data_IF_640814861392
#
_entry.id   IF_640814861392
#
_cell.length_a   1.000
_cell.length_b   1.000
_cell.length_c   1.000
_cell.angle_alpha   90.00
_cell.angle_beta   90.00
_cell.angle_gamma   90.00
#
_symmetry.space_group_name_H-M   'P 1'
#
loop_
_entity.id
_entity.type
_entity.pdbx_description
1 polymer ?
#
# COMPACT_ATOMS: atom_id res chain seq x y z
N UNK A 1 34.81 49.46 56.72
CA UNK A 1 34.77 49.97 55.11
C UNK A 1 34.55 49.00 54.99
N UNK A 2 33.04 48.48 54.29
CA UNK A 2 32.30 47.32 53.81
C UNK A 2 32.20 47.76 52.35
N UNK A 3 32.57 46.87 51.30
CA UNK A 3 32.09 46.95 49.72
C UNK A 3 31.52 45.64 49.89
N UNK A 4 30.21 46.54 49.50
CA UNK A 4 29.01 45.61 48.67
C UNK A 4 29.00 44.97 47.34
N UNK A 5 29.70 43.77 46.89
CA UNK A 5 29.36 43.12 45.92
C UNK A 5 27.97 42.75 45.74
N UNK A 6 27.54 43.03 44.55
CA UNK A 6 26.55 42.70 43.68
C UNK A 6 26.63 41.87 42.89
N UNK A 7 26.04 40.90 42.99
CA UNK A 7 26.08 39.50 41.92
C UNK A 7 24.72 40.03 41.08
N UNK A 8 24.90 40.26 40.09
CA UNK A 8 24.13 39.92 38.87
C UNK A 8 23.93 38.50 38.53
N UNK A 9 22.12 38.21 39.25
CA UNK A 9 22.13 36.83 38.07
C UNK A 9 21.38 37.04 36.90
N UNK A 10 22.40 36.53 36.02
CA UNK A 10 21.78 36.34 34.82
C UNK A 10 20.41 35.50 34.03
N UNK A 11 19.24 35.74 34.44
CA UNK A 11 18.56 34.62 34.33
C UNK A 11 18.58 35.03 32.42
N UNK A 12 19.14 33.45 31.87
CA UNK A 12 18.78 32.76 30.55
C UNK A 12 17.34 32.13 30.07
N UNK A 13 16.77 33.42 29.32
CA UNK A 13 15.04 32.62 29.39
C UNK A 13 15.40 32.01 28.13
N UNK A 14 14.93 30.48 28.32
CA UNK A 14 15.61 29.13 27.16
C UNK A 14 14.02 29.42 26.50
N UNK A 15 13.76 30.19 25.56
CA UNK A 15 13.04 30.23 24.18
C UNK A 15 12.75 28.57 23.76
N UNK A 16 11.54 27.78 24.61
CA UNK A 16 11.50 26.59 23.90
C UNK A 16 10.93 26.92 22.70
N UNK A 17 11.40 26.76 21.42
CA UNK A 17 10.92 26.89 19.74
C UNK A 17 9.87 26.08 20.03
N UNK A 18 8.92 26.20 19.93
CA UNK A 18 7.62 24.98 19.70
C UNK A 18 7.59 24.91 18.17
N UNK A 19 8.64 24.33 17.31
CA UNK A 19 8.91 23.81 15.50
C UNK A 19 7.35 23.13 15.72
N UNK A 20 5.99 24.23 15.41
CA UNK A 20 4.97 23.72 14.69
C UNK A 20 5.32 23.44 13.24
N UNK A 21 5.39 22.39 13.10
CA UNK A 21 5.35 21.52 11.61
C UNK A 21 4.29 21.67 10.58
N UNK A 22 4.02 21.99 9.84
CA UNK A 22 3.03 22.23 8.72
C UNK A 22 2.11 20.99 9.38
N UNK A 23 1.11 21.09 10.13
CA UNK A 23 0.07 20.35 10.56
C UNK A 23 -0.61 20.31 8.77
N UNK A 24 -0.19 19.14 7.78
CA UNK A 24 -1.13 18.64 6.69
C UNK A 24 -2.67 18.52 7.43
N UNK A 25 -3.20 19.34 7.62
CA UNK A 25 -4.49 19.11 7.12
C UNK A 25 -5.14 18.74 5.98
N UNK A 26 -5.35 18.09 5.45
CA UNK A 26 -5.88 17.04 4.20
C UNK A 26 -5.25 16.51 3.42
N UNK A 27 -3.97 16.01 3.62
CA UNK A 27 -2.87 14.60 3.31
C UNK A 27 -4.06 13.69 2.80
N UNK A 28 -4.54 13.76 1.50
CA UNK A 28 -4.78 12.54 0.82
C UNK A 28 -4.81 11.15 0.79
N UNK A 29 -5.00 10.20 0.35
CA UNK A 29 -4.68 8.55 0.77
C UNK A 29 -3.78 8.51 -0.41
N UNK A 30 -3.64 8.96 -1.75
CA UNK A 30 -2.30 9.33 -2.53
C UNK A 30 -1.27 9.13 -1.84
N UNK A 31 -1.14 10.62 -1.44
CA UNK A 31 -0.11 11.41 -0.74
C UNK A 31 0.44 10.42 0.69
N UNK A 32 -0.79 9.65 1.48
CA UNK A 32 -0.19 8.86 2.84
C UNK A 32 0.38 7.32 2.25
N UNK A 33 -0.24 7.00 1.07
CA UNK A 33 0.54 6.06 -0.02
C UNK A 33 1.63 6.20 -0.15
N UNK A 34 2.03 7.28 -0.92
CA UNK A 34 3.07 7.78 -1.66
C UNK A 34 4.32 7.77 0.05
N UNK A 35 4.15 8.28 0.86
CA UNK A 35 4.47 8.59 1.89
C UNK A 35 4.97 6.66 2.94
N UNK A 36 4.05 6.66 2.62
CA UNK A 36 4.82 5.43 3.18
C UNK A 36 5.52 4.34 1.83
N UNK A 37 5.01 4.36 0.79
CA UNK A 37 6.02 3.89 -0.33
C UNK A 37 7.58 4.11 -0.31
N UNK A 38 7.72 5.62 -0.08
CA UNK A 38 9.28 5.72 -0.04
C UNK A 38 9.84 5.31 1.71
N UNK A 39 8.69 5.43 1.84
CA UNK A 39 9.37 5.18 3.51
C UNK A 39 10.11 3.84 3.51
N UNK A 40 9.32 2.88 3.06
CA UNK A 40 9.55 1.51 3.16
C UNK A 40 10.71 1.68 2.08
N UNK A 41 11.62 2.35 1.79
CA UNK A 41 13.09 1.77 0.45
C UNK A 41 13.43 1.05 1.17
N UNK A 42 13.89 -0.21 0.10
CA UNK A 42 14.67 -1.16 0.18
C UNK A 42 14.10 -2.87 1.02
N UNK A 43 12.98 -2.76 0.40
CA UNK A 43 11.76 -3.55 0.56
C UNK A 43 11.40 -3.97 -0.95
N UNK A 44 10.55 -5.23 -1.53
CA UNK A 44 9.64 -5.13 -2.08
C UNK A 44 8.38 -4.32 -2.15
N UNK A 45 7.80 -3.74 -2.86
CA UNK A 45 6.59 -3.03 -2.36
C UNK A 45 5.22 -3.41 -3.25
N UNK A 46 4.04 -4.13 -2.90
CA UNK A 46 3.18 -4.33 -3.49
C UNK A 46 1.48 -3.43 -3.18
N UNK A 47 1.68 -2.87 -4.31
CA UNK A 47 0.23 -2.01 -4.36
C UNK A 47 -0.55 -2.72 -4.96
N UNK A 48 -2.28 -3.32 -4.18
CA UNK A 48 -3.16 -3.74 -4.42
C UNK A 48 -4.76 -2.47 -4.36
N UNK A 49 -5.29 -2.91 -5.23
CA UNK A 49 -6.25 -1.58 -5.27
C UNK A 49 -7.58 -2.85 -5.61
N UNK A 50 -8.17 -2.47 -4.73
CA UNK A 50 -9.87 -3.70 -4.38
C UNK A 50 -11.00 -2.79 -3.61
N UNK A 51 -12.09 -3.43 -3.96
CA UNK A 51 -12.97 -2.86 -3.62
C UNK A 51 -14.13 -3.94 -2.78
N UNK A 52 -14.59 -3.17 -1.34
CA UNK A 52 -14.51 -4.04 -0.77
C UNK A 52 -15.30 -5.34 -0.44
N UNK A 53 -16.74 -5.11 -1.53
CA UNK A 53 -17.75 -6.07 -1.46
C UNK A 53 -17.43 -6.65 -3.21
N UNK A 54 -16.82 -6.34 -3.86
CA UNK A 54 -16.78 -7.18 -5.17
C UNK A 54 -15.80 -8.53 -5.15
N UNK A 55 -16.74 -9.36 -4.93
CA UNK A 55 -16.01 -10.75 -5.32
C UNK A 55 -14.96 -11.04 -5.57
N UNK A 56 -15.09 -10.59 -6.97
CA UNK A 56 -13.92 -11.04 -7.84
C UNK A 56 -12.56 -10.17 -6.67
N UNK A 57 -12.67 -8.92 -6.37
CA UNK A 57 -11.43 -8.22 -5.46
C UNK A 57 -11.32 -9.15 -3.82
N UNK A 58 -12.31 -9.07 -3.79
CA UNK A 58 -12.28 -10.11 -2.25
C UNK A 58 -11.44 -11.47 -2.18
N UNK A 59 -11.72 -12.00 -3.17
CA UNK A 59 -11.48 -13.49 -3.65
C UNK A 59 -9.36 -12.87 -4.33
N UNK A 60 -9.46 -11.96 -4.98
CA UNK A 60 -8.05 -11.60 -5.15
C UNK A 60 -7.31 -11.35 -4.30
N UNK A 61 -8.09 -10.08 -3.26
CA UNK A 61 -7.33 -10.06 -1.73
C UNK A 61 -6.78 -11.30 -1.28
N UNK A 62 -7.92 -12.36 -0.68
CA UNK A 62 -7.32 -13.41 0.00
C UNK A 62 -6.74 -14.27 -1.03
N UNK A 63 -5.92 -14.69 -2.53
CA UNK A 63 -5.79 -15.15 -3.22
C UNK A 63 -3.88 -14.38 -2.69
N UNK A 64 -4.08 -13.32 -2.49
CA UNK A 64 -2.80 -12.75 -2.45
C UNK A 64 -2.50 -13.45 -0.88
N UNK A 65 -2.76 -13.27 -0.30
CA UNK A 65 -3.01 -13.16 1.44
C UNK A 65 -2.20 -14.82 1.50
N UNK A 66 -3.17 -15.84 0.42
CA UNK A 66 -2.74 -17.34 1.07
C UNK A 66 -1.44 -17.71 0.31
N UNK A 67 -1.19 -16.92 -1.18
CA UNK A 67 -0.43 -17.80 -2.21
C UNK A 67 0.76 -16.85 -2.60
N UNK A 68 0.78 -15.29 -2.53
CA UNK A 68 1.74 -14.59 -2.30
C UNK A 68 2.99 -14.30 -0.96
N UNK A 69 1.62 -14.06 0.40
CA UNK A 69 2.09 -13.71 1.20
C UNK A 69 2.57 -15.20 2.31
N UNK A 70 1.47 -15.67 2.60
CA UNK A 70 1.27 -16.71 3.79
C UNK A 70 2.51 -18.20 3.37
N UNK A 71 2.33 -18.37 1.88
CA UNK A 71 3.16 -19.44 1.37
C UNK A 71 4.70 -19.07 1.03
N UNK A 72 5.05 -17.54 1.67
CA UNK A 72 6.21 -17.00 1.14
C UNK A 72 6.86 -16.27 2.48
N UNK A 73 6.54 -16.76 3.37
CA UNK A 73 6.61 -16.35 4.89
C UNK A 73 8.43 -15.21 4.97
N UNK A 74 9.33 -15.15 4.07
CA UNK A 74 10.40 -15.11 3.91
C UNK A 74 10.88 -13.97 3.05
N UNK A 75 9.59 -13.82 2.37
CA UNK A 75 9.37 -12.87 1.48
C UNK A 75 9.43 -11.02 2.02
N UNK A 76 10.51 -10.57 1.82
CA UNK A 76 10.59 -9.03 2.47
C UNK A 76 9.68 -8.05 1.22
N UNK A 77 8.45 -7.68 1.69
CA UNK A 77 7.77 -7.16 1.05
C UNK A 77 6.50 -6.34 2.04
N UNK A 78 6.40 -4.98 1.46
CA UNK A 78 5.59 -4.43 2.47
C UNK A 78 3.88 -4.14 1.57
N UNK A 79 3.04 -4.50 1.49
CA UNK A 79 1.47 -4.64 0.79
C UNK A 79 0.51 -3.49 1.23
N UNK A 80 0.46 -2.62 0.36
CA UNK A 80 -0.43 -1.37 0.65
C UNK A 80 -1.79 -1.59 0.12
N UNK A 81 -2.67 -2.31 0.68
CA UNK A 81 -4.06 -2.73 0.50
C UNK A 81 -5.11 -1.45 0.43
N UNK A 82 -5.42 -0.90 -0.63
CA UNK A 82 -6.08 0.45 -0.93
C UNK A 82 -7.44 -0.55 -1.50
N UNK A 83 -8.52 0.33 -0.25
CA UNK A 83 -10.37 -0.16 -0.82
C UNK A 83 -10.62 1.32 -0.93
N UNK A 84 -11.63 0.91 -1.55
CA UNK A 84 -12.51 2.44 -1.92
C UNK A 84 -13.81 1.85 -2.85
N UNK A 85 -14.99 2.38 -2.93
CA UNK A 85 -16.16 2.18 -3.17
C UNK A 85 -16.34 1.87 -4.34
N UNK A 86 -16.56 0.43 -5.40
CA UNK A 86 -16.25 0.71 -6.67
C UNK A 86 -17.22 -0.62 -7.81
N UNK A 87 -17.63 -1.59 -6.36
CA UNK A 87 -18.91 -2.31 -6.22
C UNK A 87 -20.50 -1.77 -5.97
N UNK A 88 -21.55 -2.13 -6.93
CA UNK A 88 -22.87 -1.78 -6.55
C UNK A 88 -22.90 -2.08 -4.77
N UNK A 89 -23.40 -0.95 -3.70
CA UNK A 89 -23.90 -1.25 -2.52
C UNK A 89 -22.42 -1.04 -1.36
N UNK A 90 -21.13 -1.07 -2.07
CA UNK A 90 -20.08 -0.37 -1.13
C UNK A 90 -20.49 0.20 -0.56
N UNK A 91 -19.94 0.39 0.62
CA UNK A 91 -19.85 1.35 1.49
C UNK A 91 -18.49 1.16 2.55
N UNK A 92 -18.22 2.47 3.36
CA UNK A 92 -16.97 2.85 4.23
C UNK A 92 -17.22 1.63 5.22
N UNK A 93 -18.63 1.54 5.64
CA UNK A 93 -18.96 0.11 7.03
C UNK A 93 -18.36 -1.37 6.45
N UNK A 94 -17.88 -1.35 5.64
CA UNK A 94 -17.75 -2.86 4.53
C UNK A 94 -15.86 -2.85 4.81
N UNK A 95 -15.51 -1.81 5.21
CA UNK A 95 -13.95 -1.71 5.39
C UNK A 95 -13.06 -2.65 6.56
N UNK A 96 -13.95 -2.94 7.35
CA UNK A 96 -13.08 -3.58 8.62
C UNK A 96 -13.48 -4.86 8.44
N UNK A 97 -14.41 -5.61 8.06
CA UNK A 97 -14.98 -6.80 7.26
C UNK A 97 -13.94 -7.45 6.01
N UNK A 98 -13.49 -6.42 5.21
CA UNK A 98 -12.53 -6.19 4.01
C UNK A 98 -11.18 -6.45 4.06
N UNK A 99 -10.83 -5.81 5.26
CA UNK A 99 -8.88 -5.88 5.74
C UNK A 99 -8.87 -7.73 6.19
N UNK A 100 -9.82 -8.08 6.58
CA UNK A 100 -9.48 -9.75 7.02
C UNK A 100 -9.73 -10.24 6.29
N UNK A 101 -9.26 -10.41 5.01
CA UNK A 101 -9.06 -11.00 3.80
C UNK A 101 -8.01 -11.04 3.69
N UNK A 102 -6.65 -10.05 4.34
CA UNK A 102 -5.40 -9.74 4.29
C UNK A 102 -4.96 -9.74 5.23
N UNK A 103 -4.73 -10.39 6.43
CA UNK A 103 -4.85 -10.66 7.82
C UNK A 103 -2.78 -10.12 7.84
N UNK A 104 -2.03 -10.40 6.92
CA UNK A 104 -0.76 -10.25 7.25
C UNK A 104 -0.01 -9.11 8.03
N UNK A 105 1.21 -9.35 8.66
CA UNK A 105 1.47 -8.27 8.86
C UNK A 105 2.41 -7.25 8.83
N UNK A 106 2.52 -8.05 7.08
CA UNK A 106 3.10 -6.63 6.16
C UNK A 106 2.10 -6.16 5.55
N UNK A 107 0.72 -6.20 5.82
CA UNK A 107 -0.30 -5.78 4.86
C UNK A 107 -0.71 -4.40 5.86
N UNK A 108 -0.35 -3.04 4.79
CA UNK A 108 -0.84 -1.67 5.99
C UNK A 108 -2.42 -1.49 4.73
N UNK A 109 -3.68 -1.34 5.33
CA UNK A 109 -4.75 -1.01 5.04
C UNK A 109 -5.46 0.33 4.94
N UNK A 110 -5.62 1.02 3.71
CA UNK A 110 -6.05 2.56 3.55
C UNK A 110 -7.37 2.27 2.85
N UNK A 111 -8.24 3.34 3.47
CA UNK A 111 -9.84 3.66 2.65
C UNK A 111 -9.55 5.09 2.20
N UNK A 112 -9.87 4.80 0.70
CA UNK A 112 -9.82 6.11 0.08
C UNK A 112 -11.12 6.73 -0.73
N UNK A 113 -11.50 7.34 -0.05
CA UNK A 113 -13.57 7.76 0.04
C UNK A 113 -13.40 8.81 -1.26
N UNK A 114 -12.34 9.43 -1.89
CA UNK A 114 -11.63 10.10 -3.06
C UNK A 114 -11.52 8.95 -4.01
N UNK A 115 -11.14 7.67 -4.03
CA UNK A 115 -11.02 6.99 -5.30
C UNK A 115 -9.57 7.43 -5.84
N UNK A 116 -8.78 8.38 -5.50
CA UNK A 116 -7.72 9.17 -5.34
C UNK A 116 -6.60 8.35 -6.13
N UNK A 117 -6.32 7.27 -5.61
CA UNK A 117 -5.52 6.41 -5.88
C UNK A 117 -5.83 5.60 -7.11
N UNK A 118 -6.96 5.20 -7.13
CA UNK A 118 -7.74 4.69 -8.54
C UNK A 118 -7.18 5.17 -9.61
N UNK A 119 -7.74 6.86 -8.90
CA UNK A 119 -7.54 7.54 -10.44
C UNK A 119 -6.03 7.73 -10.66
N UNK A 120 -5.72 8.00 -10.16
CA UNK A 120 -3.90 8.07 -10.18
C UNK A 120 -3.51 7.06 -11.15
N UNK A 121 -3.35 5.87 -10.58
CA UNK A 121 -3.20 4.21 -10.88
C UNK A 121 -3.82 3.87 -12.52
N UNK A 122 -4.90 4.53 -12.83
CA UNK A 122 -5.70 4.66 -14.00
C UNK A 122 -4.86 5.23 -15.53
N UNK A 123 -4.24 3.79 -16.25
CA UNK A 123 -3.36 4.64 -17.33
C UNK A 123 -1.79 4.88 -16.88
N UNK A 124 -1.73 4.43 -15.68
CA UNK A 124 0.25 4.10 -15.16
C UNK A 124 0.57 2.58 -15.56
N UNK A 125 0.00 1.90 -16.63
CA UNK A 125 0.19 0.75 -17.20
C UNK A 125 -0.59 0.82 -18.34
N UNK A 126 -0.40 1.12 -19.38
CA UNK A 126 -1.16 0.34 -20.83
C UNK A 126 -2.26 -0.61 -20.28
N UNK A 127 -3.46 -0.37 -20.62
CA UNK A 127 -4.35 -1.25 -20.45
C UNK A 127 -5.34 -1.24 -22.07
N UNK A 128 -6.22 -2.06 -22.18
CA UNK A 128 -7.30 -1.47 -23.19
C UNK A 128 -8.25 -1.39 -22.24
N UNK A 129 -8.62 -1.64 -21.44
CA UNK A 129 -9.80 -1.26 -20.54
C UNK A 129 -10.01 0.31 -19.90
N UNK A 130 -11.27 0.12 -20.75
CA UNK A 130 -11.81 1.91 -20.34
C UNK A 130 -12.65 2.30 -18.92
N UNK A 131 -12.20 3.47 -18.48
CA UNK A 131 -12.99 3.44 -17.15
C UNK A 131 -11.79 4.93 -16.60
N UNK A 132 -12.10 5.73 -15.51
CA UNK A 132 -11.44 6.35 -14.77
C UNK A 132 -10.87 6.20 -13.59
N UNK A 133 -11.07 5.06 -13.34
CA UNK A 133 -10.47 4.53 -12.14
C UNK A 133 -9.92 2.76 -12.09
N UNK A 134 -8.83 3.22 -11.77
CA UNK A 134 -8.22 1.82 -11.84
C UNK A 134 -8.70 0.53 -10.45
N UNK A 135 -9.02 -0.68 -10.59
CA UNK A 135 -9.46 -1.57 -9.45
C UNK A 135 -9.22 -2.78 -9.77
N UNK A 136 -9.56 -4.03 -8.84
CA UNK A 136 -9.42 -5.01 -8.50
C UNK A 136 -7.85 -5.01 -9.54
N UNK A 137 -6.59 -5.10 -9.27
CA UNK A 137 -5.55 -4.94 -9.67
C UNK A 137 -4.54 -4.94 -8.79
N UNK A 138 -3.11 -5.45 -9.00
CA UNK A 138 -1.96 -5.24 -8.58
C UNK A 138 -0.70 -4.42 -9.26
N UNK A 139 0.52 -3.92 -8.04
CA UNK A 139 1.65 -3.86 -8.80
C UNK A 139 2.81 -4.05 -7.84
N UNK A 140 3.62 -4.57 -8.30
CA UNK A 140 5.07 -5.04 -7.56
C UNK A 140 6.16 -3.78 -8.13
N UNK A 141 6.19 -3.51 -7.34
CA UNK A 141 8.04 -2.73 -7.53
C UNK A 141 9.37 -3.43 -6.61
N UNK A 142 10.27 -3.10 -7.55
CA UNK A 142 11.27 -3.38 -7.32
C UNK A 142 11.86 -2.36 -5.90
N UNK A 143 12.66 -3.38 -4.60
CA UNK A 143 13.17 -3.01 -3.51
C UNK A 143 14.00 -1.16 -3.59
N UNK A 144 14.07 -1.31 -4.99
CA UNK A 144 14.93 0.25 -5.06
C UNK A 144 14.32 1.31 -6.09
N UNK A 145 12.69 0.89 -6.12
CA UNK A 145 11.95 1.64 -6.75
C UNK A 145 11.64 3.49 -5.45
N UNK A 146 11.34 3.91 -6.28
CA UNK A 146 11.33 5.38 -5.63
C UNK A 146 10.17 5.83 -6.52
N UNK A 147 9.51 6.98 -5.33
CA UNK A 147 7.78 7.42 -5.89
C UNK A 147 7.60 8.45 -5.90
N UNK A 148 8.46 9.31 -6.89
CA UNK A 148 8.68 10.78 -7.10
C UNK A 148 6.63 11.53 -7.91
N UNK A 149 7.09 11.84 -8.76
CA UNK A 149 5.88 11.72 -9.79
C UNK A 149 5.24 10.59 -10.22
N UNK A 150 5.82 9.54 -10.49
CA UNK A 150 5.55 7.82 -10.65
C UNK A 150 6.57 7.38 -10.06
N UNK A 151 6.04 6.30 -9.52
CA UNK A 151 6.60 4.93 -9.04
C UNK A 151 7.69 4.40 -10.51
N UNK A 152 8.89 4.39 -10.02
CA UNK A 152 10.28 3.73 -10.46
C UNK A 152 9.98 2.02 -10.33
N UNK A 153 10.58 1.79 -11.27
CA UNK A 153 11.32 0.20 -11.00
C UNK A 153 10.12 -1.06 -10.54
N UNK A 154 8.59 -0.84 -11.44
CA UNK A 154 8.06 -1.87 -11.81
C UNK A 154 8.17 -3.26 -11.92
N UNK A 155 7.87 -4.13 -11.11
CA UNK A 155 8.30 -5.35 -11.98
C UNK A 155 7.66 -6.39 -12.82
N UNK A 156 5.86 -6.11 -12.07
CA UNK A 156 4.77 -6.94 -12.16
C UNK A 156 3.68 -6.33 -12.19
N UNK A 157 2.86 -6.26 -12.87
CA UNK A 157 1.16 -5.73 -12.41
C UNK A 157 0.35 -7.05 -13.22
N UNK A 158 -1.21 -6.46 -12.80
CA UNK A 158 -2.25 -7.40 -13.16
C UNK A 158 -3.40 -6.67 -13.02
N UNK A 159 -4.35 -6.63 -13.95
CA UNK A 159 -5.78 -6.85 -13.67
C UNK A 159 -6.46 -7.65 -14.97
N UNK A 160 -7.49 -8.40 -13.89
CA UNK A 160 -7.88 -8.42 -12.96
C UNK A 160 -6.63 -9.16 -12.03
N UNK A 161 -6.74 -9.07 -10.79
CA UNK A 161 -6.14 -9.58 -9.49
C UNK A 161 -5.89 -11.42 -10.28
N UNK A 162 -7.23 -12.02 -9.99
CA UNK A 162 -7.07 -13.16 -10.32
C UNK A 162 -6.81 -13.96 -12.05
N UNK A 163 -7.26 -13.16 -12.98
CA UNK A 163 -6.85 -13.67 -14.30
C UNK A 163 -5.25 -13.22 -14.45
N UNK A 164 -4.54 -12.30 -13.75
CA UNK A 164 -3.14 -12.15 -13.91
C UNK A 164 -2.35 -12.36 -13.04
N UNK A 165 -2.98 -13.47 -11.80
CA UNK A 165 -1.98 -13.85 -10.44
C UNK A 165 -0.69 -14.82 -10.83
N UNK A 166 -1.31 -15.25 -11.97
CA UNK A 166 0.26 -15.94 -12.36
C UNK A 166 1.43 -15.24 -12.50
N UNK A 167 1.46 -13.64 -12.99
CA UNK A 167 2.58 -12.96 -13.31
C UNK A 167 2.99 -12.66 -11.63
N UNK A 168 2.16 -12.60 -10.83
CA UNK A 168 2.67 -11.91 -9.65
C UNK A 168 3.36 -13.52 -8.96
N UNK A 169 2.69 -14.32 -8.53
CA UNK A 169 3.41 -15.75 -8.67
C UNK A 169 5.22 -16.24 -9.20
N UNK A 170 4.69 -15.53 -10.59
CA UNK A 170 5.99 -15.96 -11.16
C UNK A 170 7.18 -15.21 -10.89
N UNK A 171 6.80 -13.93 -10.85
CA UNK A 171 7.79 -12.76 -10.19
C UNK A 171 8.48 -13.05 -8.90
N UNK A 172 7.42 -13.55 -8.05
CA UNK A 172 7.53 -14.10 -6.57
C UNK A 172 8.62 -15.02 -6.57
N UNK A 173 8.55 -16.11 -7.32
CA UNK A 173 9.27 -17.30 -7.29
C UNK A 173 10.62 -17.19 -8.34
N UNK A 174 10.59 -16.12 -9.30
CA UNK A 174 12.11 -15.59 -9.78
C UNK A 174 12.50 -14.65 -8.80
N UNK A 175 12.08 -14.22 -7.77
CA UNK A 175 13.40 -13.42 -6.79
C UNK A 175 13.26 -14.10 -5.82
N UNK A 176 12.76 -15.35 -5.51
CA UNK A 176 13.42 -16.17 -4.09
C UNK A 176 14.36 -17.19 -4.82
N UNK A 177 14.55 -17.02 -5.84
CA UNK A 177 15.86 -17.92 -6.59
C UNK A 177 14.77 -19.71 -6.97
N UNK A 178 13.60 -19.40 -6.69
CA UNK A 178 12.38 -20.72 -7.49
C UNK A 178 12.39 -21.01 -8.43
N UNK A 179 12.09 -22.44 -9.05
CA UNK A 179 11.66 -22.34 -10.29
C UNK A 179 10.24 -21.65 -10.61
N UNK A 180 9.40 -21.04 -11.41
CA UNK A 180 8.22 -21.11 -11.93
C UNK A 180 7.15 -21.65 -11.38
N UNK A 181 6.52 -21.47 -10.27
CA UNK A 181 5.59 -22.51 -9.43
C UNK A 181 4.35 -22.66 -10.85
N UNK A 182 4.33 -24.10 -11.70
CA UNK A 182 3.08 -23.71 -12.51
C UNK A 182 1.73 -23.96 -11.54
N UNK A 183 1.07 -23.04 -10.89
CA UNK A 183 0.20 -22.87 -10.18
C UNK A 183 -1.10 -23.04 -10.68
N UNK A 184 -1.55 -24.18 -11.26
CA UNK A 184 -3.19 -24.55 -11.18
C UNK A 184 -3.95 -24.87 -10.38
N UNK A 185 -3.50 -24.28 -9.56
CA UNK A 185 -4.46 -23.88 -8.54
C UNK A 185 -6.04 -23.80 -8.63
N UNK A 186 -7.00 -24.06 -8.42
CA UNK A 186 -8.40 -23.75 -8.17
C UNK A 186 -8.95 -22.94 -7.42
N UNK A 187 -9.25 -21.55 -7.90
CA UNK A 187 -9.63 -20.62 -6.93
C UNK A 187 -11.36 -21.28 -6.20
N UNK A 188 -10.63 -22.07 -5.46
CA UNK A 188 -11.93 -22.06 -4.27
C UNK A 188 -11.93 -20.53 -3.57
N UNK A 189 -13.55 -20.48 -3.72
CA UNK A 189 -14.28 -18.98 -3.12
C UNK A 189 -13.64 -19.02 -1.69
N UNK A 190 -12.59 -18.05 -1.52
CA UNK A 190 -12.07 -17.98 -0.17
C UNK A 190 -13.13 -17.43 0.54
N UNK A 191 -13.12 -17.99 1.69
CA UNK A 191 -14.17 -17.86 2.90
C UNK A 191 -13.81 -17.09 3.18
N UNK A 192 -14.09 -15.95 3.99
CA UNK A 192 -13.56 -14.72 5.20
C UNK A 192 -13.24 -15.78 6.35
#
# INVERSE_FOLDING_TARGET
MGSIGRSLAAFAVMMLVLSTGPHLLGATTLDQLKDSFNKDAGVLRLVVLVSPTCPQCVSGAGWIQEYALKRNPTLDVKVYAVWYEMYPGDSPDDFPAARKFMPDKRVSHYWDPGKDVGRWFYGFVPSNVTGEIEWDAFYLFDKTAVWTDKPTALLTSGRTILQERRNLTSKIAELLGHAPTTVDEPVDPIQP
#
